data_IF_582336094772
#
_entry.id   IF_582336094772
#
_cell.length_a   1.000
_cell.length_b   1.000
_cell.length_c   1.000
_cell.angle_alpha   90.00
_cell.angle_beta   90.00
_cell.angle_gamma   90.00
#
_symmetry.space_group_name_H-M   'P 1'
#
loop_
_entity.id
_entity.type
_entity.pdbx_description
1 polymer ?
#
# COMPACT_ATOMS: atom_id res chain seq x y z
N UNK A 1 13.09 -18.24 18.27
CA UNK A 1 12.09 -18.23 19.65
C UNK A 1 11.67 -17.11 19.96
N UNK A 2 10.27 -16.48 19.95
CA UNK A 2 9.20 -15.55 20.09
C UNK A 2 9.59 -15.07 21.32
N UNK A 3 10.29 -13.56 21.76
CA UNK A 3 10.59 -12.86 23.04
C UNK A 3 8.66 -12.98 23.70
N UNK A 4 8.54 -13.49 24.28
CA UNK A 4 7.35 -13.13 24.99
C UNK A 4 7.54 -12.05 26.10
N UNK A 5 7.05 -10.60 25.81
CA UNK A 5 7.55 -9.78 26.98
C UNK A 5 6.20 -9.75 27.33
N UNK A 6 5.27 -10.12 28.54
CA UNK A 6 4.90 -9.55 29.18
C UNK A 6 4.87 -8.33 29.57
N UNK A 7 3.78 -7.40 29.50
CA UNK A 7 3.19 -5.97 29.30
C UNK A 7 2.18 -6.19 30.21
N UNK A 8 2.69 -5.66 31.33
CA UNK A 8 1.81 -5.19 32.23
C UNK A 8 1.03 -3.97 31.67
N UNK A 9 -0.40 -3.95 32.19
CA UNK A 9 -0.93 -3.14 31.33
C UNK A 9 -0.46 -1.43 32.22
N UNK A 10 -0.77 -1.56 33.67
CA UNK A 10 0.26 -0.57 34.85
C UNK A 10 1.73 0.11 34.23
N UNK A 11 2.11 -0.55 33.44
CA UNK A 11 3.45 -0.27 32.79
C UNK A 11 3.53 1.02 31.83
N UNK A 12 2.25 0.50 31.02
CA UNK A 12 2.17 1.63 30.11
C UNK A 12 1.62 2.78 30.31
N UNK A 13 2.88 3.82 29.63
CA UNK A 13 2.76 5.14 29.67
C UNK A 13 2.13 6.45 29.23
N UNK A 14 2.41 5.10 27.60
CA UNK A 14 1.07 6.13 26.53
C UNK A 14 0.64 4.75 25.56
N UNK A 15 -0.73 5.04 24.93
CA UNK A 15 -1.09 4.13 24.12
C UNK A 15 -1.56 4.89 23.29
N UNK A 16 -2.00 4.42 21.72
CA UNK A 16 -3.17 5.25 20.54
C UNK A 16 -2.97 3.73 19.57
N UNK A 17 -3.97 3.64 19.04
CA UNK A 17 -4.80 2.81 17.95
C UNK A 17 -4.85 3.60 16.80
N UNK A 18 -4.60 2.80 15.39
CA UNK A 18 -4.91 3.44 14.73
C UNK A 18 -5.12 2.56 13.69
N UNK A 19 -6.51 2.33 13.01
CA UNK A 19 -7.23 1.69 11.80
C UNK A 19 -7.21 1.71 10.42
N UNK A 20 -5.91 1.01 9.37
CA UNK A 20 -6.45 1.22 8.47
C UNK A 20 -6.76 0.65 7.04
N UNK A 21 -8.47 1.28 6.71
CA UNK A 21 -9.20 0.17 6.08
C UNK A 21 -8.62 -0.57 5.22
N UNK A 22 -7.93 0.19 4.15
CA UNK A 22 -6.96 -0.28 3.05
C UNK A 22 -5.25 -0.03 2.87
N UNK A 23 -5.04 -0.23 4.51
CA UNK A 23 -3.63 -0.74 4.62
C UNK A 23 -3.03 -1.88 3.42
N UNK A 24 -3.79 -3.07 2.70
CA UNK A 24 -2.66 -4.02 2.46
C UNK A 24 -3.66 -4.16 1.22
N UNK A 25 -3.11 -5.26 -0.02
CA UNK A 25 -3.71 -5.50 -0.63
C UNK A 25 -3.43 -7.05 -0.88
N UNK A 26 -4.45 -8.03 -0.90
CA UNK A 26 -4.32 -9.06 -0.91
C UNK A 26 -3.75 -9.78 -2.04
N UNK A 27 -4.43 -9.27 -3.32
CA UNK A 27 -4.55 -9.80 -4.93
C UNK A 27 -4.00 -8.56 -5.53
N UNK A 28 -3.31 -8.80 -6.37
CA UNK A 28 -2.54 -7.84 -7.42
C UNK A 28 -3.58 -7.25 -8.04
N UNK A 29 -3.65 -6.49 -8.65
CA UNK A 29 -4.87 -6.16 -9.63
C UNK A 29 -3.79 -6.20 -10.80
N UNK A 30 -3.16 -6.43 -11.75
CA UNK A 30 -2.58 -6.55 -13.24
C UNK A 30 -3.27 -5.84 -14.39
N UNK A 31 -3.19 -5.19 -15.04
CA UNK A 31 -1.47 -4.37 -15.53
C UNK A 31 -0.97 -3.06 -14.21
N UNK A 32 0.18 -3.25 -14.55
CA UNK A 32 0.68 -2.37 -12.94
C UNK A 32 0.28 -0.70 -12.87
N UNK A 33 -0.11 -0.49 -14.55
CA UNK A 33 -1.28 0.76 -14.21
C UNK A 33 -2.08 0.82 -15.44
N UNK A 34 -3.04 1.76 -15.40
CA UNK A 34 -4.09 1.78 -16.34
C UNK A 34 -4.33 3.45 -17.19
N UNK A 35 -3.97 3.24 -17.97
CA UNK A 35 -4.27 4.58 -19.39
C UNK A 35 -5.59 4.79 -19.90
N UNK A 36 -6.14 5.51 -19.95
CA UNK A 36 -7.06 6.17 -20.88
C UNK A 36 -6.59 7.25 -22.09
N UNK A 37 -6.88 7.19 -22.71
CA UNK A 37 -6.12 8.21 -23.67
C UNK A 37 -7.06 8.95 -24.56
N UNK A 38 -8.32 8.36 -24.19
CA UNK A 38 -9.24 9.22 -24.96
C UNK A 38 -9.94 10.25 -23.61
N UNK A 39 -10.27 9.77 -22.56
CA UNK A 39 -10.58 10.53 -21.23
C UNK A 39 -9.41 11.32 -21.02
N UNK A 40 -7.98 11.07 -21.16
CA UNK A 40 -6.48 11.37 -21.15
C UNK A 40 -6.82 11.50 -18.86
N UNK A 41 -6.91 10.36 -18.49
CA UNK A 41 -6.84 9.84 -17.52
C UNK A 41 -6.30 8.12 -16.73
N UNK A 42 -5.15 8.47 -15.92
CA UNK A 42 -4.70 7.49 -15.38
C UNK A 42 -4.86 7.38 -14.20
N UNK A 43 -4.28 5.57 -14.43
CA UNK A 43 -4.56 5.28 -12.28
C UNK A 43 -3.15 4.58 -12.34
N UNK A 44 -2.83 4.61 -11.13
CA UNK A 44 -2.00 3.90 -10.53
C UNK A 44 -2.09 3.30 -9.29
N UNK A 45 -1.51 2.69 -8.48
CA UNK A 45 -1.47 2.64 -6.61
C UNK A 45 -0.26 1.10 -6.95
N UNK A 46 0.12 1.05 -5.42
CA UNK A 46 0.68 -0.04 -4.99
C UNK A 46 -0.56 -1.49 -5.59
N UNK A 47 -1.22 -1.55 -4.90
CA UNK A 47 -2.38 -2.18 -5.06
C UNK A 47 -2.47 -3.19 -6.54
N UNK A 48 -1.84 -2.80 -7.85
CA UNK A 48 -1.53 -3.33 -8.92
C UNK A 48 -0.63 -4.13 -9.21
N UNK A 49 0.44 -4.35 -8.41
CA UNK A 49 1.57 -4.68 -8.21
C UNK A 49 1.92 -5.45 -6.93
N UNK A 50 1.86 -4.86 -6.26
CA UNK A 50 1.58 -5.84 -4.80
C UNK A 50 0.80 -4.60 -3.35
N UNK A 51 1.61 -4.41 -2.31
CA UNK A 51 1.26 -3.40 -1.58
C UNK A 51 2.75 -2.90 -0.95
N UNK A 52 3.39 -2.35 -1.35
CA UNK A 52 4.93 -2.19 -0.52
C UNK A 52 4.66 -0.55 -1.78
N UNK A 53 5.29 0.44 -0.68
CA UNK A 53 5.82 1.34 -1.37
C UNK A 53 6.64 1.99 -2.65
N UNK A 54 7.75 0.95 -2.82
CA UNK A 54 8.27 0.35 -4.22
C UNK A 54 7.39 0.15 -5.10
N UNK A 55 6.06 -0.67 -5.02
CA UNK A 55 5.39 -1.12 -6.14
C UNK A 55 4.61 0.12 -6.69
N UNK A 56 3.98 1.15 -5.43
CA UNK A 56 3.15 2.48 -5.96
C UNK A 56 4.33 3.24 -6.23
N UNK A 57 5.42 3.39 -6.16
CA UNK A 57 5.84 4.01 -6.74
C UNK A 57 6.66 3.84 -8.53
N UNK A 58 7.34 2.00 -8.50
CA UNK A 58 7.51 1.82 -9.81
C UNK A 58 6.18 2.05 -11.01
N UNK A 59 5.15 1.46 -10.29
CA UNK A 59 3.28 1.84 -11.24
C UNK A 59 3.31 3.28 -11.63
N UNK A 60 3.56 4.52 -10.66
CA UNK A 60 3.25 5.72 -11.10
C UNK A 60 4.39 6.18 -12.27
N UNK A 61 5.76 5.51 -11.85
CA UNK A 61 6.89 5.63 -12.91
C UNK A 61 6.16 4.99 -14.59
N UNK A 62 5.98 3.95 -14.42
CA UNK A 62 4.88 3.16 -15.65
C UNK A 62 4.04 4.33 -16.26
N UNK A 63 2.82 4.20 -15.76
CA UNK A 63 2.08 5.28 -16.46
C UNK A 63 2.99 6.30 -16.44
N UNK A 64 3.49 7.37 -15.71
CA UNK A 64 4.14 8.56 -16.79
C UNK A 64 4.76 8.09 -18.02
N UNK A 65 5.40 7.29 -18.61
CA UNK A 65 5.83 6.34 -19.65
C UNK A 65 4.90 6.53 -20.67
N UNK A 66 3.36 6.23 -20.39
CA UNK A 66 2.16 6.00 -21.10
C UNK A 66 1.60 7.32 -21.53
N UNK A 67 1.78 8.36 -20.87
CA UNK A 67 1.06 9.62 -20.76
C UNK A 67 2.13 10.72 -21.99
#
# INVERSE_FOLDING_TARGET
>A
TKLKVDIKKDNIQYSDIHGWLYAYNQKTAAPNCYWDKDLRLGICGDWFSGAQAENAFANAKQLAKLI
#
